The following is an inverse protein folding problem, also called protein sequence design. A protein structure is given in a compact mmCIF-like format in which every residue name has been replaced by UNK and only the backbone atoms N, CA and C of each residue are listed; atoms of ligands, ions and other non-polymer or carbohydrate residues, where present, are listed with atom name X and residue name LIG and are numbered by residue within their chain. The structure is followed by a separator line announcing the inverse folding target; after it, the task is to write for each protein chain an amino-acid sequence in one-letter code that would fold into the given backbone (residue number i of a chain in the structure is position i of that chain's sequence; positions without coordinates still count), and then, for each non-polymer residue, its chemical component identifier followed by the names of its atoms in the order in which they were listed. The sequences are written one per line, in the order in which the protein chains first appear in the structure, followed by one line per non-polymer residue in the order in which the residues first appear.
data_IF_810157465939
#
_entry.id   IF_810157465939
#
_cell.length_a   1.000
_cell.length_b   1.000
_cell.length_c   1.000
_cell.angle_alpha   90.00
_cell.angle_beta   90.00
_cell.angle_gamma   90.00
#
_symmetry.space_group_name_H-M   'P 1'
#
loop_
_entity.id
_entity.type
_entity.pdbx_description
1 polymer ?
#
# COMPACT_ATOMS: atom_id res chain seq x y z
N UNK A 1 -40.58 31.80 10.12
CA UNK A 1 -40.62 31.06 8.74
C UNK A 1 -40.18 29.81 8.47
N UNK A 2 -40.05 28.60 8.45
CA UNK A 2 -39.34 27.11 8.71
C UNK A 2 -38.56 27.43 7.01
N UNK A 3 -37.39 27.16 7.26
CA UNK A 3 -36.48 26.84 6.49
C UNK A 3 -35.91 25.10 6.18
N UNK A 4 -36.56 24.60 5.00
CA UNK A 4 -36.50 22.96 4.85
C UNK A 4 -35.01 22.93 4.41
N UNK A 5 -34.59 21.99 5.30
CA UNK A 5 -33.50 21.21 4.82
C UNK A 5 -33.36 20.42 3.67
N UNK A 6 -32.96 20.34 2.64
CA UNK A 6 -33.48 19.48 1.33
C UNK A 6 -31.79 18.63 1.61
N UNK A 7 -32.68 17.24 2.46
CA UNK A 7 -32.45 15.73 2.37
C UNK A 7 -31.82 15.66 1.15
N UNK A 8 -30.50 15.55 0.09
CA UNK A 8 -30.23 15.05 -1.20
C UNK A 8 -30.64 13.31 -0.43
N UNK A 9 -31.91 12.92 -0.86
CA UNK A 9 -32.03 11.46 -0.67
C UNK A 9 -30.99 10.24 -1.52
N UNK A 10 -30.24 9.62 -0.47
CA UNK A 10 -29.58 8.38 -1.03
C UNK A 10 -30.37 7.30 -1.07
N UNK A 11 -31.08 7.79 -2.30
CA UNK A 11 -32.10 6.46 -2.82
C UNK A 11 -31.25 6.04 -4.71
N UNK A 12 -30.51 5.33 -4.72
CA UNK A 12 -30.25 5.14 -6.14
C UNK A 12 -29.65 3.47 -6.70
N UNK A 13 -29.61 2.81 -5.25
CA UNK A 13 -29.27 1.33 -5.60
C UNK A 13 -30.42 0.68 -6.09
N UNK A 14 -30.76 0.44 -6.85
CA UNK A 14 -31.30 -0.44 -7.81
C UNK A 14 -30.71 -1.06 -8.49
N UNK A 15 -30.47 -2.25 -7.92
CA UNK A 15 -30.50 -3.79 -8.49
C UNK A 15 -30.01 -3.76 -10.12
N UNK A 16 -28.70 -3.89 -9.92
CA UNK A 16 -28.04 -4.37 -10.89
C UNK A 16 -27.07 -5.56 -10.43
N UNK A 17 -27.24 -6.61 -10.71
CA UNK A 17 -26.46 -7.69 -10.59
C UNK A 17 -25.50 -7.41 -11.44
N UNK A 18 -24.98 -6.50 -11.91
CA UNK A 18 -23.67 -6.59 -12.57
C UNK A 18 -22.81 -7.28 -11.90
N UNK A 19 -22.83 -8.84 -12.20
CA UNK A 19 -21.77 -9.87 -12.05
C UNK A 19 -20.47 -8.95 -12.69
N UNK A 20 -19.66 -8.62 -11.98
CA UNK A 20 -18.73 -8.08 -12.16
C UNK A 20 -18.03 -9.18 -13.44
N UNK A 21 -17.51 -8.30 -14.28
CA UNK A 21 -16.72 -8.81 -15.53
C UNK A 21 -15.80 -9.89 -15.44
N UNK A 22 -14.93 -9.62 -14.28
CA UNK A 22 -13.95 -10.30 -13.63
C UNK A 22 -13.76 -10.10 -12.17
N UNK A 23 -13.66 -11.44 -11.49
CA UNK A 23 -12.91 -11.42 -10.45
C UNK A 23 -11.74 -11.69 -9.97
N UNK A 24 -11.08 -11.17 -9.22
CA UNK A 24 -9.25 -11.36 -9.63
C UNK A 24 -9.63 -11.41 -7.28
N UNK A 25 -8.76 -12.46 -7.22
CA UNK A 25 -8.16 -13.54 -5.79
C UNK A 25 -6.80 -13.52 -5.60
N UNK A 26 -5.82 -12.98 -6.46
CA UNK A 26 -4.62 -13.44 -6.40
C UNK A 26 -3.60 -12.35 -5.34
N UNK A 27 -4.13 -11.27 -4.99
CA UNK A 27 -4.03 -10.11 -3.62
C UNK A 27 -5.24 -10.68 -2.58
N UNK A 28 -5.92 -11.65 -2.63
CA UNK A 28 -6.87 -11.68 -1.04
C UNK A 28 -5.92 -12.36 0.10
N UNK A 29 -6.65 -12.05 1.02
CA UNK A 29 -6.37 -12.68 2.43
C UNK A 29 -7.07 -12.52 3.08
N UNK A 30 -6.81 -13.46 4.43
CA UNK A 30 -8.02 -13.61 5.40
C UNK A 30 -7.35 -12.21 6.47
N UNK A 31 -8.06 -11.90 6.81
CA UNK A 31 -8.13 -10.32 7.59
C UNK A 31 -8.36 -10.94 9.19
N UNK A 32 -7.43 -11.05 10.19
CA UNK A 32 -7.62 -11.16 10.84
C UNK A 32 -8.20 -9.80 12.17
N UNK A 33 -9.83 -9.92 11.48
CA UNK A 33 -10.33 -9.29 13.24
C UNK A 33 -10.82 -10.68 13.12
N UNK A 34 -10.68 -10.42 15.09
CA UNK A 34 -11.36 -11.87 15.92
C UNK A 34 -12.64 -11.67 15.55
N UNK A 35 -13.46 -12.63 15.66
CA UNK A 35 -14.98 -13.11 15.54
C UNK A 35 -14.92 -12.41 17.82
N UNK A 36 -15.51 -10.81 17.52
CA UNK A 36 -16.31 -10.56 18.59
C UNK A 36 -17.71 -11.16 18.46
N UNK A 37 -17.67 -12.62 18.86
CA UNK A 37 -18.57 -13.18 19.02
C UNK A 37 -18.92 -12.62 20.63
N UNK A 38 -20.31 -11.57 20.59
CA UNK A 38 -20.80 -11.10 21.56
C UNK A 38 -20.80 -12.46 22.48
N UNK A 39 -19.97 -12.47 23.52
CA UNK A 39 -20.68 -13.05 24.55
C UNK A 39 -22.14 -13.72 24.82
N UNK A 40 -23.21 -14.76 23.90
CA UNK A 40 -24.39 -14.55 23.88
C UNK A 40 -24.68 -15.37 22.94
N UNK A 41 -24.52 -16.08 21.97
CA UNK A 41 -24.68 -17.28 20.68
C UNK A 41 -24.02 -17.93 20.30
N UNK A 42 -24.12 -19.28 20.96
CA UNK A 42 -23.11 -19.99 20.65
C UNK A 42 -23.70 -20.91 19.17
N UNK A 43 -24.76 -20.00 18.82
CA UNK A 43 -25.37 -20.76 17.52
C UNK A 43 -24.87 -20.32 16.18
N UNK A 44 -24.16 -19.30 16.05
CA UNK A 44 -23.72 -18.66 14.86
C UNK A 44 -22.39 -19.35 13.91
N UNK A 45 -22.57 -20.17 12.69
CA UNK A 45 -21.77 -20.71 11.81
C UNK A 45 -20.26 -19.89 11.92
N UNK A 46 -18.76 -20.74 12.35
CA UNK A 46 -17.61 -20.33 12.20
C UNK A 46 -17.77 -19.00 10.86
N UNK A 47 -17.31 -17.86 11.00
CA UNK A 47 -17.23 -17.22 9.33
C UNK A 47 -15.17 -16.98 9.47
N UNK A 48 -15.54 -16.78 8.18
CA UNK A 48 -14.23 -16.51 7.39
C UNK A 48 -14.21 -15.51 6.24
N UNK A 49 -13.33 -14.54 7.00
CA UNK A 49 -13.11 -13.21 6.37
C UNK A 49 -11.93 -12.58 5.46
N UNK A 50 -12.62 -12.71 4.09
CA UNK A 50 -11.99 -12.75 2.63
C UNK A 50 -11.52 -11.45 2.25
N UNK A 51 -10.77 -10.36 2.54
CA UNK A 51 -10.23 -9.18 1.85
C UNK A 51 -9.58 -9.03 0.74
N UNK A 52 -9.45 -7.89 -0.18
CA UNK A 52 -8.38 -8.17 -1.11
C UNK A 52 -9.05 -8.23 -2.27
N UNK A 53 -10.48 -8.96 -1.89
CA UNK A 53 -10.87 -8.96 -3.43
C UNK A 53 -11.36 -8.32 -4.79
N UNK A 54 -10.40 -8.12 -5.77
CA UNK A 54 -11.05 -7.13 -6.69
C UNK A 54 -11.71 -7.63 -7.98
N UNK A 55 -12.72 -6.64 -7.55
CA UNK A 55 -13.48 -7.05 -8.82
C UNK A 55 -13.47 -5.86 -9.91
N UNK A 56 -13.40 -6.28 -11.26
CA UNK A 56 -13.16 -5.28 -12.46
C UNK A 56 -14.96 -5.32 -12.85
N UNK A 57 -15.21 -3.96 -13.30
CA UNK A 57 -16.61 -4.16 -13.75
C UNK A 57 -15.95 -2.87 -15.27
N UNK A 58 -16.79 -3.10 -16.40
CA UNK A 58 -16.68 -2.23 -17.63
C UNK A 58 -18.11 -1.73 -17.93
N UNK A 59 -18.03 -0.23 -17.46
CA UNK A 59 -19.60 0.66 -17.63
C UNK A 59 -19.67 2.03 -18.96
N UNK A 60 -19.82 1.52 -19.93
CA UNK A 60 -19.15 2.55 -21.20
C UNK A 60 -17.93 2.79 -21.05
N UNK A 61 -17.18 1.56 -21.73
CA UNK A 61 -15.82 1.97 -21.64
C UNK A 61 -14.60 2.56 -20.72
N UNK A 62 -15.15 2.67 -19.76
CA UNK A 62 -14.30 2.89 -17.99
C UNK A 62 -14.36 1.48 -17.43
N UNK A 63 -12.67 1.02 -17.09
CA UNK A 63 -12.67 0.69 -16.24
C UNK A 63 -13.06 0.84 -14.58
N UNK A 64 -14.11 0.25 -14.10
CA UNK A 64 -14.35 -0.06 -12.49
C UNK A 64 -13.66 -0.76 -11.66
N UNK A 65 -12.68 -0.07 -11.04
CA UNK A 65 -12.10 -1.26 -10.47
C UNK A 65 -12.51 -0.90 -8.89
N UNK A 66 -12.98 -2.15 -8.12
CA UNK A 66 -13.70 -2.03 -6.79
C UNK A 66 -13.29 -3.31 -5.78
N UNK A 67 -12.91 -2.80 -4.35
CA UNK A 67 -11.83 -4.25 -3.83
C UNK A 67 -12.67 -4.14 -2.49
N UNK A 68 -12.72 -5.50 -2.30
CA UNK A 68 -14.17 -5.89 -1.05
C UNK A 68 -13.77 -6.60 -0.24
N UNK A 69 -14.22 -7.07 0.87
CA UNK A 69 -14.24 -7.64 1.91
C UNK A 69 -15.45 -8.61 1.96
N UNK A 70 -15.32 -9.88 1.69
CA UNK A 70 -16.29 -10.93 1.59
C UNK A 70 -16.05 -11.39 2.83
N UNK A 71 -17.42 -11.72 3.92
CA UNK A 71 -17.74 -12.58 4.87
C UNK A 71 -18.52 -13.81 4.63
N UNK A 72 -17.99 -15.03 4.83
CA UNK A 72 -18.50 -16.35 4.94
C UNK A 72 -18.87 -16.74 6.10
N UNK A 73 -20.01 -17.18 5.76
CA UNK A 73 -20.65 -18.37 7.36
C UNK A 73 -20.19 -19.73 6.26
N UNK A 74 -19.66 -20.83 7.25
CA UNK A 74 -19.34 -21.89 7.22
C UNK A 74 -20.42 -22.89 7.51
N UNK A 75 -21.20 -23.41 6.36
CA UNK A 75 -22.42 -24.20 6.60
C UNK A 75 -21.37 -25.94 6.67
N UNK A 76 -21.48 -26.48 8.30
CA UNK A 76 -21.61 -27.76 8.48
C UNK A 76 -21.93 -29.12 8.11
N UNK A 77 -23.17 -28.87 7.37
CA UNK A 77 -24.07 -29.52 7.28
C UNK A 77 -23.83 -30.39 5.74
N UNK A 78 -23.33 -29.37 5.19
CA UNK A 78 -22.64 -29.84 3.82
C UNK A 78 -21.41 -29.15 3.20
N UNK A 79 -21.21 -29.10 4.20
CA UNK A 79 -19.24 -28.46 4.07
C UNK A 79 -19.08 -27.50 3.44
N UNK A 80 -20.10 -26.52 2.84
CA UNK A 80 -20.14 -25.38 1.92
C UNK A 80 -19.77 -23.83 2.38
N UNK A 81 -19.80 -23.14 2.09
CA UNK A 81 -19.48 -21.61 2.87
C UNK A 81 -20.59 -20.82 1.15
N UNK A 82 -21.33 -19.94 2.54
CA UNK A 82 -22.60 -18.94 2.27
C UNK A 82 -21.51 -17.51 2.19
N UNK A 83 -21.99 -16.53 1.36
CA UNK A 83 -21.59 -15.31 1.74
C UNK A 83 -22.58 -14.59 2.17
N UNK A 84 -22.10 -14.10 3.72
CA UNK A 84 -22.91 -13.47 4.69
C UNK A 84 -23.43 -11.97 4.20
N UNK A 85 -21.89 -11.62 3.80
CA UNK A 85 -21.87 -10.32 3.27
C UNK A 85 -21.09 -10.08 2.54
N UNK A 86 -20.70 -8.48 2.00
CA UNK A 86 -20.16 -7.98 0.79
C UNK A 86 -19.90 -6.53 1.06
N UNK A 87 -18.64 -6.44 1.87
CA UNK A 87 -18.04 -4.76 2.00
C UNK A 87 -17.31 -4.31 0.70
N UNK A 88 -17.28 -2.89 0.87
CA UNK A 88 -16.70 -2.32 -0.37
C UNK A 88 -15.52 -2.05 0.97
N UNK A 89 -13.88 -2.60 0.77
CA UNK A 89 -13.07 -2.54 1.36
C UNK A 89 -12.29 -0.57 1.28
N UNK A 90 -11.73 -0.47 2.28
CA UNK A 90 -11.07 1.05 2.19
C UNK A 90 -10.11 1.02 1.51
N UNK A 91 -9.98 1.75 0.42
CA UNK A 91 -8.74 1.65 -0.23
C UNK A 91 -7.20 2.01 0.21
N UNK A 92 -7.71 2.92 1.28
CA UNK A 92 -6.25 2.85 2.26
C UNK A 92 -5.83 2.24 3.26
N UNK A 93 -6.68 1.10 3.33
CA UNK A 93 -6.00 -0.31 4.11
C UNK A 93 -5.22 -0.53 4.62
N UNK A 94 -4.08 -0.52 5.05
CA UNK A 94 -2.58 -1.30 5.22
C UNK A 94 -2.08 -2.29 4.66
N UNK A 95 -3.44 -2.83 4.84
CA UNK A 95 -3.24 -4.75 4.99
C UNK A 95 -3.22 -4.56 3.16
N UNK A 96 -4.57 -3.84 3.05
CA UNK A 96 -4.77 -3.82 1.46
C UNK A 96 -3.55 -3.45 0.17
N UNK A 97 -3.19 -2.36 1.15
CA UNK A 97 -1.87 -1.75 -0.20
C UNK A 97 -1.42 -2.46 0.25
N UNK A 98 -0.24 -3.42 1.25
CA UNK A 98 0.54 -4.15 1.21
C UNK A 98 0.30 -5.55 0.50
N UNK A 99 -0.58 -6.11 0.39
CA UNK A 99 -0.72 -7.17 -0.57
C UNK A 99 -1.21 -6.42 -1.94
N UNK A 100 -1.01 -5.04 -2.18
CA UNK A 100 -0.87 -4.94 -3.83
C UNK A 100 -0.04 -4.66 -4.05
N UNK A 101 1.79 -4.05 -3.34
CA UNK A 101 2.23 -3.93 -3.42
C UNK A 101 3.54 -5.82 -3.67
N UNK A 102 2.75 -6.39 -3.21
CA UNK A 102 3.47 -7.89 -2.82
C UNK A 102 3.76 -8.61 -4.53
N UNK A 103 4.81 -8.76 -4.86
CA UNK A 103 5.01 -9.42 -6.14
C UNK A 103 4.80 -8.66 -7.48
N UNK A 104 4.82 -7.66 -6.54
CA UNK A 104 5.19 -6.40 -8.12
C UNK A 104 6.44 -6.05 -8.47
N UNK A 105 6.74 -5.90 -9.84
CA UNK A 105 7.81 -5.32 -10.24
C UNK A 105 7.71 -3.73 -11.05
N UNK A 106 8.67 -3.00 -10.56
CA UNK A 106 8.87 -1.60 -10.93
C UNK A 106 9.67 -1.35 -11.86
N UNK A 107 9.80 -0.06 -12.57
CA UNK A 107 10.94 -0.01 -13.83
C UNK A 107 10.63 1.70 -14.34
N UNK A 108 12.23 1.91 -14.27
CA UNK A 108 11.91 3.19 -14.96
C UNK A 108 13.54 3.83 -14.53
N UNK A 109 14.24 5.15 -14.10
CA UNK A 109 15.53 5.81 -13.98
C UNK A 109 15.53 5.94 -13.21
N UNK A 110 16.62 5.89 -12.26
CA UNK A 110 17.70 6.13 -11.43
C UNK A 110 18.88 7.04 -12.06
N UNK A 111 18.92 8.68 -11.60
CA UNK A 111 19.64 9.48 -11.73
C UNK A 111 20.77 10.02 -11.05
N UNK A 112 22.04 9.80 -11.21
CA UNK A 112 22.79 10.57 -10.20
C UNK A 112 23.92 11.47 -10.53
N UNK A 113 24.43 12.59 -10.42
CA UNK A 113 25.31 13.91 -11.24
C UNK A 113 25.99 12.65 -12.04
N UNK A 114 26.35 11.56 -12.36
CA UNK A 114 27.18 11.10 -13.39
C UNK A 114 26.55 10.50 -14.50
N UNK A 115 25.37 9.64 -14.27
CA UNK A 115 25.12 8.63 -14.42
C UNK A 115 23.94 8.74 -14.66
N UNK A 116 23.08 7.94 -15.56
CA UNK A 116 21.65 7.57 -15.59
C UNK A 116 21.59 6.01 -16.02
N UNK A 117 20.68 5.11 -14.92
CA UNK A 117 20.72 4.44 -14.62
C UNK A 117 19.40 3.93 -14.93
N UNK A 118 19.34 2.19 -15.92
CA UNK A 118 17.86 1.80 -16.04
C UNK A 118 18.07 1.14 -14.95
N UNK A 119 16.79 0.86 -14.68
CA UNK A 119 16.30 0.39 -13.15
C UNK A 119 15.05 -0.28 -12.81
N UNK A 120 15.63 -1.49 -11.83
CA UNK A 120 14.00 -2.33 -12.05
C UNK A 120 13.96 -3.07 -10.70
N UNK A 121 12.94 -2.27 -9.41
CA UNK A 121 12.93 -3.22 -8.31
C UNK A 121 12.00 -4.06 -8.66
N UNK A 122 12.19 -5.06 -7.87
CA UNK A 122 11.61 -6.37 -8.01
C UNK A 122 10.61 -6.50 -6.20
N UNK A 123 9.35 -6.44 -5.81
CA UNK A 123 8.92 -6.21 -4.06
C UNK A 123 8.50 -7.67 -4.30
N UNK A 124 9.48 -8.82 -3.83
CA UNK A 124 9.29 -10.23 -3.52
C UNK A 124 8.17 -10.43 -2.62
N UNK A 125 8.14 -9.59 -1.38
CA UNK A 125 7.62 -10.12 0.37
C UNK A 125 7.55 -8.48 0.66
N UNK A 126 5.97 -8.61 1.12
CA UNK A 126 5.42 -7.23 1.51
C UNK A 126 4.57 -7.91 2.19
N UNK A 127 4.66 -7.86 3.81
CA UNK A 127 4.18 -7.95 4.90
C UNK A 127 4.17 -7.47 6.32
N UNK A 128 3.48 -6.67 6.90
CA UNK A 128 3.36 -6.08 8.21
C UNK A 128 3.96 -5.26 8.14
N UNK A 129 4.27 -4.10 7.19
CA UNK A 129 5.28 -3.36 7.03
C UNK A 129 6.74 -3.52 6.87
N UNK A 130 6.83 -5.13 6.93
CA UNK A 130 8.34 -5.36 6.07
C UNK A 130 8.80 -5.51 4.86
N UNK A 131 9.03 -5.00 4.20
CA UNK A 131 9.47 -5.32 2.81
C UNK A 131 10.81 -6.13 2.60
N UNK A 132 10.82 -6.85 1.38
CA UNK A 132 11.90 -7.60 0.69
C UNK A 132 11.57 -7.52 -0.56
N UNK A 133 12.90 -7.36 -1.50
CA UNK A 133 13.43 -7.59 -2.58
C UNK A 133 14.69 -7.35 -3.67
N UNK A 134 14.30 -7.12 -4.46
CA UNK A 134 15.64 -7.15 -5.37
C UNK A 134 15.64 -5.70 -6.45
N UNK A 135 16.86 -5.26 -6.17
CA UNK A 135 17.19 -4.03 -7.42
C UNK A 135 18.17 -4.38 -8.37
N UNK A 136 17.83 -3.87 -9.23
CA UNK A 136 18.77 -4.14 -10.75
C UNK A 136 18.57 -2.86 -11.11
N UNK A 137 20.24 -2.36 -11.38
CA UNK A 137 20.75 -0.96 -12.11
C UNK A 137 20.88 -1.27 -13.14
N UNK A 138 21.32 -0.36 -14.50
CA UNK A 138 21.92 -1.02 -15.63
C UNK A 138 21.99 0.48 -16.50
N UNK A 139 23.16 0.37 -17.00
CA UNK A 139 23.87 1.82 -17.63
C UNK A 139 24.43 1.22 -19.12
N UNK A 140 24.49 2.37 -19.67
CA UNK A 140 25.16 2.08 -20.91
C UNK A 140 26.53 2.88 -20.67
N UNK A 141 26.86 3.86 -19.82
CA UNK A 141 27.73 3.96 -19.62
C UNK A 141 29.01 3.75 -18.54
N UNK A 142 30.09 4.26 -18.27
CA UNK A 142 30.96 3.31 -17.53
C UNK A 142 30.42 3.52 -15.82
N UNK A 143 29.77 2.15 -15.47
CA UNK A 143 29.19 2.43 -13.79
C UNK A 143 30.30 2.62 -12.82
N UNK A 144 29.92 3.53 -12.15
CA UNK A 144 30.69 3.93 -10.99
C UNK A 144 31.34 3.13 -10.06
N UNK A 145 32.69 2.87 -10.43
CA UNK A 145 33.48 1.55 -9.31
C UNK A 145 33.52 1.01 -8.49
N UNK A 146 32.13 1.57 -7.62
CA UNK A 146 31.80 1.50 -6.53
C UNK A 146 30.32 0.43 -6.47
N UNK A 147 29.63 0.61 -7.85
CA UNK A 147 27.99 0.40 -8.04
C UNK A 147 27.91 -1.41 -7.83
N UNK A 148 27.00 -1.82 -6.50
CA UNK A 148 26.18 -2.64 -6.41
C UNK A 148 25.03 -2.69 -7.62
N UNK A 149 25.26 -2.93 -8.71
CA UNK A 149 24.13 -2.81 -10.14
C UNK A 149 22.81 -4.32 -9.70
N UNK A 150 23.29 -4.89 -8.95
CA UNK A 150 22.27 -6.08 -8.71
C UNK A 150 22.34 -6.51 -6.91
N UNK A 151 21.01 -5.89 -6.48
CA UNK A 151 21.13 -6.27 -4.88
C UNK A 151 19.58 -7.18 -4.81
N UNK A 152 19.70 -7.96 -3.26
CA UNK A 152 18.83 -7.86 -2.50
C UNK A 152 18.72 -6.58 -1.70
N UNK A 153 17.63 -6.45 -1.52
CA UNK A 153 17.06 -5.34 -0.56
C UNK A 153 16.16 -5.33 0.54
N UNK A 154 16.32 -4.72 1.64
CA UNK A 154 15.01 -5.11 2.49
C UNK A 154 14.90 -3.37 3.19
N UNK A 155 13.58 -3.49 3.85
CA UNK A 155 13.25 -2.45 4.60
C UNK A 155 11.78 -2.37 5.36
N UNK A 156 11.27 -1.04 5.15
CA UNK A 156 10.22 -1.16 5.91
C UNK A 156 9.22 -0.31 4.45
N UNK A 157 7.58 -0.48 5.18
CA UNK A 157 6.69 -0.03 4.26
C UNK A 157 5.83 0.81 5.80
N UNK A 158 5.74 2.12 6.02
CA UNK A 158 4.82 2.89 6.19
C UNK A 158 3.66 3.95 5.40
N UNK A 159 2.64 3.47 5.68
CA UNK A 159 1.54 4.46 5.66
C UNK A 159 1.03 5.62 6.17
N UNK A 160 0.92 6.67 5.63
CA UNK A 160 0.79 8.26 6.04
C UNK A 160 -0.56 8.57 5.40
N UNK A 161 -1.10 9.45 6.44
CA UNK A 161 -2.34 10.28 6.35
C UNK A 161 -1.80 11.76 6.14
N UNK A 162 -2.23 12.22 5.14
CA UNK A 162 -2.45 14.06 4.66
C UNK A 162 -3.18 14.52 5.44
N UNK A 163 -3.12 15.05 6.96
CA UNK A 163 -4.27 15.45 7.69
C UNK A 163 -3.98 16.87 7.69
N UNK A 164 -4.88 17.52 8.09
CA UNK A 164 -5.02 19.23 8.52
C UNK A 164 -4.75 19.20 10.41
N UNK A 165 -3.70 19.58 10.67
CA UNK A 165 -3.34 19.88 12.02
C UNK A 165 -3.61 21.45 12.26
N UNK A 166 -4.64 22.11 12.88
CA UNK A 166 -4.45 23.45 13.67
C UNK A 166 -4.39 24.28 12.14
N UNK A 167 -4.73 23.97 11.08
CA UNK A 167 -4.43 24.87 9.72
C UNK A 167 -3.05 24.62 8.32
N UNK A 168 -2.31 23.60 9.32
CA UNK A 168 -1.68 23.20 8.24
C UNK A 168 -1.40 21.81 7.97
N UNK A 169 -1.56 21.39 6.37
CA UNK A 169 -1.54 20.01 6.04
C UNK A 169 -0.23 19.38 6.36
N UNK A 170 -0.16 18.48 7.08
CA UNK A 170 0.99 17.64 7.46
C UNK A 170 1.01 15.80 7.35
N UNK A 171 1.73 15.28 6.74
CA UNK A 171 2.03 14.07 6.78
C UNK A 171 2.53 13.36 8.20
N UNK A 172 0.99 12.60 8.45
CA UNK A 172 1.47 11.91 9.61
C UNK A 172 1.49 10.09 9.34
N UNK A 173 2.42 9.41 10.03
CA UNK A 173 2.00 7.96 10.15
C UNK A 173 1.03 7.71 10.56
N UNK A 174 0.28 6.75 10.28
CA UNK A 174 -1.19 5.89 10.44
C UNK A 174 -1.21 5.99 12.37
N UNK A 175 0.12 4.84 12.92
CA UNK A 175 0.30 5.23 14.47
C UNK A 175 0.01 6.68 14.97
N UNK A 176 0.60 7.88 14.81
CA UNK A 176 0.51 9.08 15.20
C UNK A 176 -0.95 9.47 14.47
N UNK A 177 -1.29 8.87 13.85
CA UNK A 177 -3.09 9.62 13.42
C UNK A 177 -4.01 9.21 14.60
N UNK A 178 -3.56 7.46 15.18
CA UNK A 178 -4.40 6.91 15.70
C UNK A 178 -4.31 7.23 17.46
N UNK A 179 -2.81 8.10 17.70
CA UNK A 179 -2.94 8.26 19.05
C UNK A 179 -3.53 9.80 18.80
N UNK A 180 -3.41 10.46 17.96
CA UNK A 180 -3.99 12.14 17.71
C UNK A 180 -5.87 11.51 18.02
N UNK A 181 -6.49 10.93 17.45
CA UNK A 181 -7.49 9.96 17.25
C UNK A 181 -8.00 9.84 18.49
N UNK A 182 -7.41 9.18 19.80
CA UNK A 182 -7.26 8.32 21.06
C UNK A 182 -7.25 9.31 21.94
N UNK A 183 -6.38 10.28 21.59
CA UNK A 183 -6.01 11.54 22.46
C UNK A 183 -7.86 12.64 22.55
N UNK A 184 -7.97 12.82 21.18
CA UNK A 184 -8.96 13.56 21.09
C UNK A 184 -10.18 12.90 21.49
N UNK A 185 -10.70 11.34 21.02
CA UNK A 185 -11.64 10.79 22.05
C UNK A 185 -11.88 10.75 23.31
N UNK A 186 -10.99 11.12 24.06
CA UNK A 186 -10.60 10.73 25.37
C UNK A 186 -11.32 12.24 25.73
N UNK A 187 -10.36 13.01 25.22
CA UNK A 187 -10.47 14.52 25.54
C UNK A 187 -12.24 15.05 25.41
N UNK A 188 -12.92 14.34 24.51
CA UNK A 188 -14.09 14.21 24.08
C UNK A 188 -14.83 13.41 25.10
N UNK A 189 -14.59 12.61 26.02
CA UNK A 189 -15.38 12.10 26.82
C UNK A 189 -16.25 12.99 27.67
N UNK A 190 -17.91 12.55 27.56
CA UNK A 190 -18.83 13.51 28.26
C UNK A 190 -19.01 15.13 27.58
N UNK A 191 -18.46 15.41 26.72
CA UNK A 191 -18.64 16.29 25.69
C UNK A 191 -19.66 16.31 24.50
N UNK A 192 -20.60 17.39 24.72
CA UNK A 192 -21.68 17.40 23.30
C UNK A 192 -21.53 18.82 22.63
N UNK A 193 -22.16 18.48 21.07
CA UNK A 193 -22.24 19.15 20.27
C UNK A 193 -21.16 19.86 20.13
N UNK A 194 -20.66 21.59 20.40
CA UNK A 194 -19.74 22.22 20.12
C UNK A 194 -18.75 22.47 20.59
N UNK A 195 -18.58 21.81 22.02
CA UNK A 195 -17.87 21.73 22.80
C UNK A 195 -16.72 20.08 22.62
N UNK A 196 -17.26 19.47 21.45
CA UNK A 196 -15.64 18.37 21.06
C UNK A 196 -14.96 18.56 19.81
N UNK A 197 -13.70 18.65 20.06
CA UNK A 197 -12.57 18.37 19.15
C UNK A 197 -12.79 17.97 17.86
N UNK A 198 -12.95 18.36 16.79
CA UNK A 198 -13.14 17.62 15.69
C UNK A 198 -11.85 16.55 15.70
N UNK A 199 -12.09 15.08 14.92
CA UNK A 199 -11.11 14.30 14.44
C UNK A 199 -10.31 15.01 13.22
N UNK A 200 -9.18 15.29 12.67
CA UNK A 200 -8.77 15.73 11.73
C UNK A 200 -9.28 14.68 10.68
N UNK A 201 -9.91 15.64 9.67
CA UNK A 201 -9.92 14.60 8.46
C UNK A 201 -9.18 14.06 7.54
N UNK A 202 -8.64 13.04 6.82
CA UNK A 202 -7.70 12.67 6.01
C UNK A 202 -8.02 12.82 4.92
N UNK A 203 -7.43 13.52 4.48
CA UNK A 203 -7.42 14.54 2.70
C UNK A 203 -6.55 13.41 1.92
N UNK A 204 -5.31 12.91 2.47
CA UNK A 204 -4.86 12.45 0.70
C UNK A 204 -4.43 10.90 1.97
N UNK A 205 -3.55 9.88 1.37
CA UNK A 205 -2.75 8.50 1.90
C UNK A 205 -1.63 8.53 1.01
N UNK A 206 -0.63 8.40 1.41
CA UNK A 206 0.79 7.59 0.25
C UNK A 206 1.18 6.80 1.73
N UNK A 207 2.35 5.84 0.86
CA UNK A 207 3.35 4.93 1.39
C UNK A 207 4.54 5.52 1.10
N UNK A 208 5.25 5.85 2.48
CA UNK A 208 6.24 5.74 2.19
C UNK A 208 7.27 4.83 2.87
N UNK A 209 8.44 3.92 1.61
CA UNK A 209 9.19 2.87 1.47
C UNK A 209 10.32 3.40 1.63
N UNK A 210 11.22 2.49 2.33
CA UNK A 210 12.56 2.59 3.04
C UNK A 210 13.16 1.30 2.70
N UNK A 211 14.18 1.29 2.01
CA UNK A 211 14.85 0.26 1.39
C UNK A 211 16.56 0.10 1.33
N UNK A 212 16.72 -0.91 1.91
CA UNK A 212 18.23 -1.01 1.88
C UNK A 212 18.83 -1.84 1.20
N UNK A 213 19.79 -1.82 0.38
CA UNK A 213 20.86 -2.95 0.03
C UNK A 213 21.24 -4.06 1.54
N UNK A 214 21.52 -4.99 0.93
CA UNK A 214 21.79 -6.32 1.95
C UNK A 214 22.66 -7.28 1.74
N UNK A 215 22.69 -7.63 0.31
CA UNK A 215 23.66 -8.42 -0.56
C UNK A 215 23.51 -8.00 -2.05
N UNK A 216 24.76 -8.14 -2.55
CA UNK A 216 24.78 -8.36 -4.44
C UNK A 216 24.53 -9.62 -4.59
N UNK A 217 24.33 -9.63 -5.70
CA UNK A 217 23.87 -10.51 -6.47
C UNK A 217 24.79 -10.85 -7.91
N UNK A 218 25.08 -11.70 -8.01
CA UNK A 218 26.24 -12.06 -9.32
C UNK A 218 27.37 -11.38 -8.86
N UNK A 219 28.98 -11.42 -9.51
CA UNK A 219 30.26 -11.38 -9.09
C UNK A 219 30.27 -9.56 -9.17
N UNK A 220 30.97 -9.23 -8.06
CA UNK A 220 30.55 -7.61 -7.89
C UNK A 220 31.82 -7.39 -8.29
N UNK A 221 31.80 -6.85 -9.66
CA UNK A 221 32.69 -7.02 -10.72
C UNK A 221 33.13 -4.96 -10.66
N UNK A 222 32.70 -4.47 -9.47
CA UNK A 222 33.07 -3.37 -9.00
C UNK A 222 32.28 -2.50 -7.78
N UNK A 223 32.90 -3.93 -6.79
CA UNK A 223 32.54 -3.18 -5.04
C UNK A 223 33.75 -2.97 -4.75
N UNK A 224 34.33 -1.87 -4.87
CA UNK A 224 35.16 -1.32 -3.80
C UNK A 224 34.47 -0.73 -2.55
N UNK A 225 34.81 -1.13 -1.64
CA UNK A 225 33.95 -1.00 -0.52
C UNK A 225 33.81 0.46 -0.23
N UNK A 226 33.30 1.18 -0.89
CA UNK A 226 33.43 2.92 -0.52
C UNK A 226 32.64 3.45 -1.59
N UNK A 227 31.42 2.51 -1.86
CA UNK A 227 30.34 3.18 -1.58
C UNK A 227 29.62 2.77 -1.10
N UNK A 228 28.66 3.09 -0.35
CA UNK A 228 28.02 3.26 0.87
C UNK A 228 27.31 1.66 1.03
N UNK A 229 27.37 0.66 1.64
CA UNK A 229 26.99 -0.28 2.33
C UNK A 229 26.05 -0.07 2.74
N UNK A 230 25.65 1.82 2.56
CA UNK A 230 24.28 2.00 3.61
C UNK A 230 23.17 3.31 2.40
N UNK A 231 23.55 2.81 1.14
CA UNK A 231 22.77 3.52 0.25
C UNK A 231 21.62 3.23 0.74
N UNK A 232 19.96 4.01 2.00
CA UNK A 232 18.92 3.75 1.18
C UNK A 232 17.88 4.11 0.35
N UNK A 233 17.34 3.82 -0.08
CA UNK A 233 15.92 4.31 -1.02
C UNK A 233 15.11 4.81 -0.23
N UNK A 234 14.51 5.80 -0.39
CA UNK A 234 13.53 6.64 0.41
C UNK A 234 12.51 7.11 -0.53
N UNK A 235 11.43 6.02 -0.80
CA UNK A 235 10.54 6.10 -2.14
C UNK A 235 9.18 6.39 -1.58
N UNK A 236 8.21 7.46 -2.24
CA UNK A 236 7.20 7.66 -1.93
C UNK A 236 6.00 6.97 -3.16
N UNK A 237 4.93 5.88 -2.72
CA UNK A 237 4.08 5.46 -3.58
C UNK A 237 3.11 6.91 -4.11
N UNK A 238 2.82 7.14 -5.14
CA UNK A 238 1.91 7.83 -5.46
C UNK A 238 1.69 7.25 -7.25
N UNK A 239 -0.04 6.59 -6.56
CA UNK A 239 -0.84 5.95 -7.71
C UNK A 239 0.34 4.45 -7.99
N UNK A 240 0.55 4.65 -9.09
CA UNK A 240 1.18 3.87 -9.66
C UNK A 240 2.84 3.94 -10.08
N UNK A 241 3.34 4.93 -9.48
CA UNK A 241 4.71 5.67 -9.27
C UNK A 241 5.29 5.44 -8.32
N UNK A 242 6.75 5.31 -7.61
CA UNK A 242 7.46 5.30 -7.01
C UNK A 242 8.46 6.20 -7.39
N UNK A 243 8.34 6.99 -6.23
CA UNK A 243 9.04 8.47 -6.40
C UNK A 243 10.49 8.83 -5.13
N UNK A 244 11.50 8.75 -6.03
CA UNK A 244 12.09 9.37 -4.54
C UNK A 244 13.90 9.79 -4.75
N UNK A 245 14.39 9.57 -3.55
CA UNK A 245 15.77 9.65 -3.14
C UNK A 245 16.63 8.61 -3.08
N UNK A 246 17.91 8.41 -3.75
CA UNK A 246 18.90 7.18 -2.77
C UNK A 246 19.99 7.54 -2.55
N UNK A 247 20.09 7.77 -1.57
CA UNK A 247 21.36 8.34 -0.56
C UNK A 247 21.62 7.83 0.91
N UNK A 248 23.00 8.04 1.64
CA UNK A 248 22.38 8.05 2.93
C UNK A 248 21.81 8.87 3.91
N UNK A 249 21.34 8.25 4.79
CA UNK A 249 20.30 8.60 5.74
C UNK A 249 20.53 10.39 6.43
N UNK A 250 20.26 11.10 5.97
CA UNK A 250 19.51 12.27 7.36
C UNK A 250 18.73 12.33 8.08
N UNK A 251 19.24 12.89 9.22
CA UNK A 251 18.44 12.90 10.52
C UNK A 251 17.57 13.63 10.48
N UNK A 252 16.97 14.04 9.10
CA UNK A 252 15.50 14.88 9.91
C UNK A 252 14.79 14.77 8.29
N UNK A 253 13.35 14.19 8.62
CA UNK A 253 12.25 14.97 7.29
C UNK A 253 12.13 16.47 7.42
N UNK A 254 12.44 17.07 6.40
CA UNK A 254 12.53 18.34 5.88
C UNK A 254 12.27 18.48 4.36
N UNK A 255 11.76 19.38 4.11
CA UNK A 255 11.52 19.46 2.77
C UNK A 255 12.68 20.28 2.29
N UNK A 256 13.79 20.40 2.75
CA UNK A 256 15.11 20.97 2.48
C UNK A 256 16.35 20.37 1.82
N UNK A 257 16.29 19.08 1.86
CA UNK A 257 17.65 18.73 1.78
C UNK A 257 17.98 18.44 0.37
N UNK A 258 18.54 19.37 0.08
CA UNK A 258 19.23 19.07 -1.08
C UNK A 258 20.59 18.65 -1.77
N UNK A 259 20.15 17.29 -2.22
CA UNK A 259 21.51 16.49 -3.44
C UNK A 259 23.02 16.93 -2.59
N UNK A 260 23.25 16.37 -1.29
CA UNK A 260 24.74 16.10 -1.31
C UNK A 260 24.73 14.64 -0.79
N UNK A 261 25.38 13.88 -2.25
CA UNK A 261 25.65 12.58 -2.44
C UNK A 261 24.57 11.29 -2.76
N UNK A 262 23.06 12.47 -3.59
CA UNK A 262 21.89 11.59 -3.31
C UNK A 262 21.82 11.66 -4.83
N UNK A 263 21.14 10.70 -5.34
CA UNK A 263 20.50 10.26 -6.61
C UNK A 263 18.90 10.25 -6.77
N UNK A 264 18.57 10.73 -7.60
CA UNK A 264 16.56 10.74 -7.61
C UNK A 264 16.36 9.66 -8.91
N UNK A 265 15.12 8.83 -7.76
CA UNK A 265 14.84 7.62 -8.84
C UNK A 265 13.00 7.50 -8.58
N UNK A 266 13.11 7.41 -10.32
CA UNK A 266 11.48 7.30 -10.68
C UNK A 266 11.11 5.70 -11.19
N UNK A 267 10.22 5.35 -10.54
CA UNK A 267 10.13 3.43 -10.96
C UNK A 267 8.40 3.25 -11.46
N UNK A 268 7.68 3.08 -12.39
CA UNK A 268 6.30 2.79 -12.62
C UNK A 268 6.34 1.40 -12.98
N UNK A 269 5.22 0.98 -12.04
CA UNK A 269 4.63 -0.60 -11.99
C UNK A 269 4.48 -0.74 -13.44
N UNK A 270 5.57 -1.80 -13.64
CA UNK A 270 5.27 -2.72 -15.05
C UNK A 270 3.75 -3.94 -14.72
N UNK A 271 2.86 -3.79 -15.64
CA UNK A 271 1.89 -5.22 -15.58
C UNK A 271 2.61 -6.29 -16.21
N UNK A 272 3.64 -6.40 -16.21
CA UNK A 272 4.48 -7.93 -16.58
C UNK A 272 3.66 -8.69 -14.62
N UNK A 273 2.28 -9.32 -15.00
CA UNK A 273 2.03 -10.26 -13.81
C UNK A 273 2.56 -11.51 -14.61
N UNK A 274 3.31 -12.06 -13.92
CA UNK A 274 4.17 -13.70 -13.63
C UNK A 274 2.99 -14.54 -14.35
N UNK A 275 2.62 -14.52 -15.61
CA UNK A 275 2.17 -15.67 -16.24
C UNK A 275 2.72 -16.62 -16.01
N UNK A 276 2.74 -17.30 -14.94
CA UNK A 276 2.86 -18.80 -14.95
C UNK A 276 2.18 -20.09 -15.70
N UNK A 277 2.81 -19.72 -16.71
CA UNK A 277 2.35 -20.79 -17.84
C UNK A 277 1.99 -21.81 -17.21
N UNK A 278 0.50 -22.44 -16.84
CA UNK A 278 -0.36 -23.42 -16.44
C UNK A 278 0.70 -24.52 -17.09
N UNK A 279 1.31 -25.80 -16.12
CA UNK A 279 1.60 -26.94 -16.99
C UNK A 279 1.08 -27.72 -17.44
N UNK A 280 1.33 -27.48 -19.16
CA UNK A 280 0.65 -28.29 -20.24
C UNK A 280 0.19 -29.88 -19.51
N UNK A 281 -1.15 -30.06 -19.34
CA UNK A 281 -1.22 -31.52 -19.39
C UNK A 281 -0.17 -32.51 -19.98
N UNK A 282 -0.07 -33.70 -19.40
CA UNK A 282 0.57 -34.87 -20.00
C UNK A 282 -0.58 -36.04 -20.76
#
# INVERSE_FOLDING_TARGET
MKSVIILISLIGFLNTATLASEVDFSKTYISSQSLSLGEGDKTDPPVLRISGLKTINTHNDELILSNWTLILGFNPDNATFKILEAQLQNHFEPELLQQRLRGTTWKGEYKTAKNLYTTELQLKSVQNGFIGGEITHSTQDEPEPSSFLHAKVVGDITTQYLIDEKGDLDWVDVERYQEIVTTINEANEGKEGEDRTAIPLISNTRQLIRLKRTRSIGKPIHASSRWGSHNEYRLTLENDTLIGNVGSPPESFGTQDVLTGNGLIELTQSDESLETEAPAPE
#
